data_IF_487597979349
#
_entry.id   IF_487597979349
#
_cell.length_a   1.000
_cell.length_b   1.000
_cell.length_c   1.000
_cell.angle_alpha   90.00
_cell.angle_beta   90.00
_cell.angle_gamma   90.00
#
_symmetry.space_group_name_H-M   'P 1'
#
loop_
_entity.id
_entity.type
_entity.pdbx_description
1 polymer ?
#
# COMPACT_ATOMS: atom_id res chain seq x y z
N UNK A 1 -19.36 -4.21 -20.37
CA UNK A 1 -18.52 -5.16 -19.20
C UNK A 1 -17.24 -5.41 -19.43
N UNK A 2 -16.32 -4.54 -18.89
CA UNK A 2 -14.83 -5.03 -19.00
C UNK A 2 -14.40 -6.46 -18.77
N UNK A 3 -13.85 -6.85 -20.10
CA UNK A 3 -13.11 -8.09 -20.07
C UNK A 3 -12.03 -7.86 -18.98
N UNK A 4 -12.13 -8.79 -18.34
CA UNK A 4 -10.60 -8.66 -17.22
C UNK A 4 -9.52 -8.86 -18.44
N UNK A 5 -8.36 -8.40 -18.68
CA UNK A 5 -7.58 -8.89 -19.13
C UNK A 5 -6.94 -9.50 -18.37
N UNK A 6 -5.60 -10.59 -19.19
CA UNK A 6 -5.03 -11.27 -18.82
C UNK A 6 -3.73 -10.60 -17.84
N UNK A 7 -3.38 -10.89 -17.36
CA UNK A 7 -2.15 -10.36 -16.30
C UNK A 7 -1.06 -9.59 -17.33
N UNK A 8 -0.63 -10.66 -17.88
CA UNK A 8 0.31 -10.45 -19.25
C UNK A 8 0.32 -9.99 -19.97
N UNK A 9 -0.50 -8.87 -20.48
CA UNK A 9 -1.27 -7.71 -20.83
C UNK A 9 -0.53 -6.69 -20.51
N UNK A 10 0.11 -7.02 -18.98
CA UNK A 10 0.27 -5.77 -18.18
C UNK A 10 1.51 -5.42 -18.18
N UNK A 11 2.78 -6.49 -18.87
CA UNK A 11 3.77 -7.05 -18.11
C UNK A 11 4.76 -5.97 -18.76
N UNK A 12 5.81 -5.71 -18.23
CA UNK A 12 6.36 -4.29 -18.70
C UNK A 12 7.10 -5.04 -19.42
N UNK A 13 7.89 -5.46 -20.62
CA UNK A 13 8.65 -6.12 -21.31
C UNK A 13 10.02 -5.70 -21.30
N UNK A 14 10.40 -4.61 -20.90
CA UNK A 14 11.85 -4.08 -20.17
C UNK A 14 12.42 -4.53 -19.13
N UNK A 15 11.70 -4.56 -18.42
CA UNK A 15 11.56 -5.35 -16.87
C UNK A 15 11.95 -6.67 -16.68
N UNK A 16 12.21 -7.28 -15.25
CA UNK A 16 12.20 -8.66 -14.96
C UNK A 16 10.34 -9.04 -15.31
N UNK A 17 10.20 -10.65 -15.53
CA UNK A 17 8.87 -11.13 -15.43
C UNK A 17 8.19 -11.17 -14.14
N UNK A 18 8.51 -10.35 -13.37
CA UNK A 18 7.58 -10.45 -12.31
C UNK A 18 7.16 -8.63 -12.23
N UNK A 19 7.38 -7.71 -13.21
CA UNK A 19 6.86 -6.74 -12.90
C UNK A 19 5.72 -5.98 -14.20
N UNK A 20 4.51 -5.64 -13.98
CA UNK A 20 3.18 -5.27 -14.10
C UNK A 20 2.87 -3.85 -13.70
N UNK A 21 2.42 -3.19 -14.43
CA UNK A 21 1.94 -2.10 -14.67
C UNK A 21 0.65 -1.89 -15.51
N UNK A 22 -0.30 -1.52 -14.26
CA UNK A 22 -2.04 -1.85 -14.41
C UNK A 22 -2.17 -0.15 -14.24
N UNK A 23 -2.61 0.49 -15.51
CA UNK A 23 -3.35 1.81 -15.71
C UNK A 23 -4.64 1.97 -14.60
N UNK A 24 -4.98 2.78 -14.07
CA UNK A 24 -6.36 3.14 -13.26
C UNK A 24 -6.49 1.60 -12.63
N UNK A 25 -5.90 1.25 -11.96
CA UNK A 25 -5.77 0.42 -10.85
C UNK A 25 -7.46 0.83 -9.71
N UNK A 26 -6.88 2.34 -9.35
CA UNK A 26 -8.07 2.19 -8.18
C UNK A 26 -8.84 3.85 -9.15
N UNK A 27 -9.93 3.41 -9.02
CA UNK A 27 -10.59 4.49 -9.35
C UNK A 27 -10.71 5.78 -8.51
N UNK A 28 -11.44 7.11 -8.76
CA UNK A 28 -11.45 8.52 -8.20
C UNK A 28 -12.17 8.18 -6.48
N UNK A 29 -12.98 7.70 -6.50
CA UNK A 29 -13.80 7.37 -5.47
C UNK A 29 -13.11 6.58 -4.46
N UNK A 30 -12.48 5.38 -5.24
CA UNK A 30 -11.18 4.66 -4.21
C UNK A 30 -10.30 5.54 -4.01
N UNK A 31 -9.86 6.34 -4.00
CA UNK A 31 -8.66 6.78 -4.08
C UNK A 31 -8.93 8.15 -2.87
N UNK A 32 -10.08 8.52 -3.13
CA UNK A 32 -10.67 9.81 -2.05
C UNK A 32 -10.67 8.94 -0.42
N UNK A 33 -11.71 7.70 -0.67
CA UNK A 33 -11.84 6.96 0.37
C UNK A 33 -9.70 6.67 1.27
N UNK A 34 -9.44 5.95 0.38
CA UNK A 34 -7.95 5.52 0.74
C UNK A 34 -7.15 7.13 1.28
N UNK A 35 -7.20 8.25 0.75
CA UNK A 35 -6.21 9.28 1.30
C UNK A 35 -7.39 9.83 2.35
N UNK A 36 -8.58 9.62 2.19
CA UNK A 36 -9.36 9.98 3.70
C UNK A 36 -8.72 8.78 4.87
N UNK A 37 -8.77 7.97 4.60
CA UNK A 37 -8.46 6.32 5.86
C UNK A 37 -6.83 6.86 6.37
N UNK A 38 -5.74 7.37 5.19
CA UNK A 38 -4.42 7.73 5.26
C UNK A 38 -4.47 8.93 6.16
N UNK A 39 -5.00 10.08 6.11
CA UNK A 39 -4.85 11.16 6.43
C UNK A 39 -5.55 11.02 7.71
N UNK A 40 -6.63 10.75 8.39
CA UNK A 40 -7.68 10.71 9.57
C UNK A 40 -6.73 9.42 10.73
N UNK A 41 -6.09 9.02 10.22
CA UNK A 41 -5.00 8.23 10.73
C UNK A 41 -4.67 8.83 12.04
N UNK A 42 -4.43 8.73 13.68
CA UNK A 42 -4.08 9.04 14.63
C UNK A 42 -2.51 9.42 14.83
N UNK A 43 -2.41 10.68 15.15
CA UNK A 43 -0.99 10.52 14.90
C UNK A 43 0.19 9.74 15.71
N UNK A 44 -0.40 9.06 16.62
CA UNK A 44 0.53 8.00 17.16
C UNK A 44 0.79 6.56 16.31
N UNK A 45 -0.09 6.72 15.12
CA UNK A 45 0.48 5.58 14.06
C UNK A 45 1.55 5.76 13.13
N UNK A 46 1.46 7.12 13.19
CA UNK A 46 2.57 7.75 11.92
C UNK A 46 4.34 7.98 13.02
N UNK A 47 4.58 7.33 12.14
CA UNK A 47 6.65 6.76 12.60
C UNK A 47 7.12 7.71 11.75
N UNK A 48 8.03 9.13 12.19
CA UNK A 48 8.36 9.82 11.39
C UNK A 48 9.99 9.09 11.33
N UNK A 49 10.54 9.12 9.73
CA UNK A 49 12.02 8.47 9.25
C UNK A 49 12.66 10.25 8.72
N UNK A 50 13.52 9.91 8.23
CA UNK A 50 14.43 10.88 7.47
C UNK A 50 13.89 11.19 6.10
N UNK A 51 13.25 12.29 5.91
CA UNK A 51 12.39 12.10 4.70
C UNK A 51 10.97 11.72 4.10
N UNK A 52 10.48 10.77 5.29
CA UNK A 52 9.18 10.14 5.20
C UNK A 52 8.28 10.13 6.05
N UNK A 53 7.11 9.40 6.08
CA UNK A 53 6.31 9.22 7.32
C UNK A 53 5.89 7.53 6.94
N UNK A 54 5.48 6.48 7.65
CA UNK A 54 5.04 5.69 7.76
C UNK A 54 3.96 5.33 8.85
N UNK A 55 3.26 4.57 8.37
CA UNK A 55 2.04 3.72 9.23
C UNK A 55 2.80 2.51 9.34
N UNK A 56 2.29 1.58 10.94
CA UNK A 56 2.91 0.05 11.21
C UNK A 56 1.51 -0.39 11.55
N UNK A 57 1.47 -1.40 10.67
CA UNK A 57 0.54 -2.36 11.07
C UNK A 57 0.73 -3.67 10.75
N UNK A 58 0.17 -4.46 11.86
CA UNK A 58 0.11 -5.86 11.98
C UNK A 58 1.97 -6.15 13.10
N UNK A 59 2.70 -4.78 13.20
CA UNK A 59 3.56 -5.51 14.19
C UNK A 59 4.37 -4.05 14.37
N UNK A 60 5.39 -3.68 15.54
CA UNK A 60 5.59 -2.47 16.33
C UNK A 60 6.95 -2.78 16.13
N UNK A 61 7.95 -2.37 15.43
CA UNK A 61 9.76 -1.93 15.43
C UNK A 61 9.79 -1.80 16.72
N UNK A 62 10.78 -2.92 17.59
CA UNK A 62 11.52 -2.64 18.71
C UNK A 62 12.80 -2.75 18.89
N UNK A 63 13.67 -2.63 19.52
CA UNK A 63 15.14 -3.06 20.37
C UNK A 63 15.45 -4.41 19.76
N UNK A 64 14.83 -5.19 20.20
CA UNK A 64 14.89 -6.92 20.53
C UNK A 64 14.15 -7.25 19.20
N UNK A 65 13.76 -6.65 18.24
CA UNK A 65 13.10 -7.25 16.94
C UNK A 65 11.75 -7.07 16.97
N UNK A 66 10.63 -7.63 15.97
CA UNK A 66 9.42 -7.02 15.82
C UNK A 66 8.59 -7.76 16.83
N UNK A 67 7.25 -6.56 17.34
CA UNK A 67 6.15 -6.87 18.26
C UNK A 67 4.92 -7.13 17.27
N UNK A 68 4.11 -8.55 17.50
CA UNK A 68 3.56 -8.77 16.67
C UNK A 68 2.18 -7.79 17.37
N UNK A 69 1.58 -7.01 16.28
CA UNK A 69 0.13 -6.66 16.93
C UNK A 69 -1.22 -6.64 15.73
N UNK A 70 -1.99 -7.11 16.09
CA UNK A 70 -3.52 -7.31 14.83
C UNK A 70 -3.76 -6.25 14.27
N UNK A 71 -3.65 -6.67 12.78
CA UNK A 71 -3.99 -6.08 11.82
C UNK A 71 -5.36 -5.55 12.15
N UNK A 72 -5.94 -4.18 11.80
CA UNK A 72 -7.18 -3.69 11.69
C UNK A 72 -8.13 -4.93 10.97
N UNK A 73 -9.26 -5.39 10.97
CA UNK A 73 -10.30 -5.35 10.17
C UNK A 73 -11.06 -4.44 9.92
#
# INVERSE_FOLDING_TARGET
VNMLKSLDSYQIKSLPPCVYYIPDFINEEEELKLLKNIYTSPLPKWVSLRGRRLQNWGGLPHVKGMLAEEIPH
#
